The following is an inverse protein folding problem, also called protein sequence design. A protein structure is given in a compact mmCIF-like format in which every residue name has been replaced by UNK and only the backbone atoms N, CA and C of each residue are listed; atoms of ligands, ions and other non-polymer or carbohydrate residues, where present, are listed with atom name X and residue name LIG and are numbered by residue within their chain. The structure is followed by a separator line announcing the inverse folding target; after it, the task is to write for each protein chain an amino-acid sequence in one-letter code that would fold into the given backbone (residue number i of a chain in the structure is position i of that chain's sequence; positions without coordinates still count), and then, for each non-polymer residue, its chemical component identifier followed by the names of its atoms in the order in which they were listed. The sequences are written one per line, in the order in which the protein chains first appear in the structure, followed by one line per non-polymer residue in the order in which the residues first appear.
data_IF_256720001945
#
_entry.id   IF_256720001945
#
_cell.length_a   1.000
_cell.length_b   1.000
_cell.length_c   1.000
_cell.angle_alpha   90.00
_cell.angle_beta   90.00
_cell.angle_gamma   90.00
#
_symmetry.space_group_name_H-M   'P 1'
#
loop_
_entity.id
_entity.type
_entity.pdbx_description
1 polymer ?
#
# COMPACT_ATOMS: atom_id res chain seq x y z
N UNK A 1 26.01 -7.17 -10.29
CA UNK A 1 27.05 -6.86 -9.40
C UNK A 1 27.78 -5.42 -9.30
N UNK A 2 27.98 -4.91 -10.91
CA UNK A 2 28.38 -3.71 -10.62
C UNK A 2 27.81 -2.26 -10.46
N UNK A 3 26.72 -2.17 -10.26
CA UNK A 3 25.44 -1.33 -9.58
C UNK A 3 26.25 -0.86 -8.30
N UNK A 4 26.16 -1.90 -7.63
CA UNK A 4 26.63 -2.14 -6.10
C UNK A 4 28.08 -1.20 -5.57
N UNK A 5 29.44 -1.74 -6.60
CA UNK A 5 30.24 -1.38 -6.61
C UNK A 5 30.49 0.10 -6.58
N UNK A 6 30.20 0.59 -8.26
CA UNK A 6 30.01 1.52 -8.28
C UNK A 6 28.78 3.09 -7.24
N UNK A 7 28.17 2.52 -6.43
CA UNK A 7 27.56 2.69 -5.64
C UNK A 7 28.42 3.27 -4.10
N UNK A 8 28.89 2.14 -3.63
CA UNK A 8 30.33 2.26 -2.73
C UNK A 8 31.14 3.39 -2.85
N UNK A 9 32.00 3.08 -4.45
CA UNK A 9 32.52 4.29 -4.56
C UNK A 9 31.93 5.46 -4.55
N UNK A 10 31.08 5.93 -5.08
CA UNK A 10 30.58 7.04 -5.16
C UNK A 10 29.71 7.51 -3.70
N UNK A 11 29.98 6.66 -2.49
CA UNK A 11 29.51 6.86 -0.96
C UNK A 11 30.97 6.93 -0.47
N UNK A 12 32.22 6.75 -0.38
CA UNK A 12 33.18 6.87 -0.03
C UNK A 12 34.06 8.25 -0.48
N UNK A 13 33.88 8.49 -2.08
CA UNK A 13 33.91 10.16 -2.49
C UNK A 13 33.31 10.91 -1.73
N UNK A 14 31.83 10.66 -1.47
CA UNK A 14 31.11 11.90 -0.60
C UNK A 14 31.91 11.62 0.68
N UNK A 15 32.50 10.36 1.50
CA UNK A 15 32.84 10.52 2.68
C UNK A 15 33.92 11.46 2.36
N UNK A 16 34.68 11.02 1.76
CA UNK A 16 36.01 12.02 1.62
C UNK A 16 36.47 13.50 1.24
N UNK A 17 34.82 14.20 0.87
CA UNK A 17 34.40 15.23 0.66
C UNK A 17 34.19 16.00 1.90
N UNK A 18 33.83 15.10 2.74
CA UNK A 18 33.09 15.85 3.65
C UNK A 18 34.44 15.70 5.08
N UNK A 19 35.25 14.41 5.28
CA UNK A 19 36.27 14.43 5.78
C UNK A 19 37.51 15.32 5.42
N UNK A 20 37.45 15.81 4.34
CA UNK A 20 38.37 16.92 4.25
C UNK A 20 38.20 18.35 4.63
N UNK A 21 37.01 18.54 5.28
CA UNK A 21 36.63 20.16 5.47
C UNK A 21 36.65 20.47 7.16
N UNK A 22 36.97 19.03 7.54
CA UNK A 22 36.93 19.18 9.22
C UNK A 22 38.28 18.80 9.68
N UNK A 23 39.23 19.34 8.57
CA UNK A 23 40.69 19.30 9.46
C UNK A 23 41.23 20.22 10.15
N UNK A 24 40.34 21.20 10.57
CA UNK A 24 40.57 22.39 10.72
C UNK A 24 39.94 23.31 12.02
N UNK A 25 39.20 22.29 12.95
CA UNK A 25 39.22 23.28 14.10
C UNK A 25 39.56 22.35 15.69
N UNK A 26 39.77 22.03 16.35
CA UNK A 26 39.12 21.99 18.18
C UNK A 26 39.73 20.33 18.97
N UNK A 27 40.54 20.27 19.45
CA UNK A 27 41.15 19.02 19.83
C UNK A 27 39.97 18.01 20.80
N UNK A 28 39.02 18.74 21.42
CA UNK A 28 37.92 18.73 22.24
C UNK A 28 37.09 17.85 22.23
N UNK A 29 36.24 18.82 21.33
CA UNK A 29 34.68 18.16 20.52
C UNK A 29 35.13 17.57 19.16
N UNK A 30 36.48 17.41 18.55
CA UNK A 30 36.42 16.37 17.61
C UNK A 30 36.62 15.10 18.02
N UNK A 31 36.24 14.50 19.25
CA UNK A 31 36.32 12.88 18.96
C UNK A 31 34.82 12.62 18.90
N UNK A 32 33.45 13.42 19.78
CA UNK A 32 32.36 13.16 19.29
C UNK A 32 32.15 13.72 18.08
N UNK A 33 32.45 15.15 17.43
CA UNK A 33 32.03 15.24 16.26
C UNK A 33 32.60 14.58 15.28
N UNK A 34 33.54 13.54 15.44
CA UNK A 34 33.79 12.59 14.23
C UNK A 34 33.14 11.31 14.32
N UNK A 35 32.94 11.03 15.58
CA UNK A 35 32.03 9.94 15.75
C UNK A 35 30.72 10.29 15.08
N UNK A 36 30.08 11.41 15.77
CA UNK A 36 28.74 11.89 15.19
C UNK A 36 29.09 11.61 13.43
N UNK A 37 30.23 11.96 13.17
CA UNK A 37 29.97 12.75 11.11
C UNK A 37 30.57 11.14 10.34
N UNK A 38 30.80 9.73 11.58
CA UNK A 38 31.05 8.53 10.95
C UNK A 38 29.53 8.04 11.09
N UNK A 39 28.93 8.35 12.01
CA UNK A 39 27.68 7.44 12.34
C UNK A 39 26.47 8.08 11.43
N UNK A 40 26.60 9.24 11.39
CA UNK A 40 25.47 9.87 10.28
C UNK A 40 25.54 9.52 8.90
N UNK A 41 26.15 9.25 8.09
CA UNK A 41 26.32 8.80 6.94
C UNK A 41 25.87 7.66 6.88
N UNK A 42 26.57 6.51 7.95
CA UNK A 42 26.27 5.43 8.08
C UNK A 42 24.85 4.57 8.14
N UNK A 43 24.13 5.89 9.23
CA UNK A 43 22.88 5.43 9.74
C UNK A 43 21.65 5.63 8.78
N UNK A 44 22.10 6.88 7.59
CA UNK A 44 21.45 7.33 6.81
C UNK A 44 21.58 5.85 5.30
N UNK A 45 22.59 5.51 5.41
CA UNK A 45 22.62 4.68 4.42
C UNK A 45 21.59 2.96 4.76
N UNK A 46 21.33 2.40 5.98
CA UNK A 46 21.11 1.38 6.60
C UNK A 46 19.44 2.04 6.31
N UNK A 47 19.33 3.27 6.93
CA UNK A 47 17.71 3.72 6.77
C UNK A 47 17.26 3.35 4.81
N UNK A 48 18.21 4.26 4.27
CA UNK A 48 17.75 4.16 2.90
C UNK A 48 17.53 2.54 2.52
N UNK A 49 18.69 1.71 2.46
CA UNK A 49 18.44 0.32 2.40
C UNK A 49 17.07 -0.72 3.15
N UNK A 50 17.20 0.00 4.28
CA UNK A 50 15.38 -0.53 5.04
C UNK A 50 14.40 -0.16 4.26
N UNK A 51 14.58 1.46 3.74
CA UNK A 51 13.06 1.89 2.91
C UNK A 51 13.13 0.92 1.49
N UNK A 52 14.36 0.92 0.98
CA UNK A 52 14.48 0.34 -0.84
C UNK A 52 13.85 -1.44 -0.26
N UNK A 53 14.46 -1.76 0.98
CA UNK A 53 13.95 -3.60 1.18
C UNK A 53 12.14 -3.08 1.28
N UNK A 54 11.61 -2.48 2.28
CA UNK A 54 10.33 -2.17 2.48
C UNK A 54 9.85 -2.26 1.24
N UNK A 55 9.68 -0.83 0.53
CA UNK A 55 9.94 -0.49 -0.69
C UNK A 55 9.31 -2.03 -1.69
N UNK A 56 9.87 -2.25 -2.11
CA UNK A 56 10.21 -3.26 -2.86
C UNK A 56 9.59 -4.86 -2.33
N UNK A 57 9.26 -5.20 -1.08
CA UNK A 57 8.77 -6.23 -0.22
C UNK A 57 6.95 -5.96 -0.62
N UNK A 58 6.57 -4.25 -0.43
CA UNK A 58 5.12 -3.99 -0.58
C UNK A 58 4.87 -3.95 -1.89
N UNK A 59 5.84 -3.95 -3.18
CA UNK A 59 5.46 -3.59 -4.47
C UNK A 59 4.77 -5.21 -4.90
N UNK A 60 4.13 -5.29 -4.60
CA UNK A 60 3.34 -6.55 -5.10
C UNK A 60 1.83 -5.74 -5.94
N UNK A 61 1.64 -6.20 -7.08
CA UNK A 61 0.39 -5.94 -7.64
C UNK A 61 -0.54 -7.13 -7.39
N UNK A 62 -1.70 -7.27 -7.14
CA UNK A 62 -3.05 -8.24 -7.14
C UNK A 62 -3.05 -9.05 -8.72
N UNK A 63 -3.19 -10.41 -7.87
CA UNK A 63 -3.56 -11.63 -8.75
C UNK A 63 -4.30 -11.38 -9.63
N UNK A 64 -4.53 -11.19 -10.88
CA UNK A 64 -5.74 -11.89 -11.55
C UNK A 64 -6.31 -12.87 -11.44
N UNK A 65 -7.90 -12.58 -10.92
CA UNK A 65 -8.57 -13.75 -10.62
C UNK A 65 -9.98 -13.26 -11.96
N UNK A 66 -10.55 -14.57 -11.76
CA UNK A 66 -11.98 -14.58 -12.72
C UNK A 66 -12.86 -14.94 -11.99
N UNK A 67 -13.91 -13.76 -12.36
CA UNK A 67 -15.13 -13.15 -11.40
C UNK A 67 -16.36 -14.15 -11.65
N UNK A 68 -16.39 -14.81 -12.41
CA UNK A 68 -17.04 -16.22 -12.61
C UNK A 68 -16.65 -17.49 -11.59
N UNK A 69 -15.40 -17.79 -12.02
CA UNK A 69 -14.44 -18.66 -11.06
C UNK A 69 -15.12 -18.53 -9.32
N UNK A 70 -14.60 -17.34 -8.88
CA UNK A 70 -14.44 -16.78 -8.00
C UNK A 70 -15.87 -17.13 -7.06
N UNK A 71 -17.04 -16.27 -7.89
CA UNK A 71 -18.36 -16.47 -7.84
C UNK A 71 -19.09 -17.92 -7.45
N UNK A 72 -18.77 -18.97 -8.43
CA UNK A 72 -19.03 -20.56 -8.20
C UNK A 72 -18.33 -20.82 -6.97
N UNK A 73 -16.78 -20.70 -6.72
CA UNK A 73 -16.12 -20.88 -5.32
C UNK A 73 -17.20 -20.63 -4.45
N UNK A 74 -17.07 -19.05 -3.94
CA UNK A 74 -17.99 -18.63 -2.81
C UNK A 74 -19.13 -19.50 -2.82
N UNK A 75 -20.33 -19.57 -3.85
CA UNK A 75 -21.65 -20.24 -3.83
C UNK A 75 -21.55 -21.54 -3.38
N UNK A 76 -20.13 -22.27 -3.81
CA UNK A 76 -20.26 -23.46 -3.31
C UNK A 76 -19.54 -24.00 -1.69
N UNK A 77 -19.18 -23.27 -1.37
CA UNK A 77 -18.31 -22.75 -0.25
C UNK A 77 -19.13 -22.27 0.97
N UNK A 78 -20.76 -21.71 0.82
CA UNK A 78 -21.52 -21.23 1.27
C UNK A 78 -22.60 -22.08 0.85
N UNK A 79 -22.56 -22.97 0.35
CA UNK A 79 -23.86 -23.76 -0.31
C UNK A 79 -25.36 -22.55 -0.57
N UNK A 80 -25.29 -21.56 -1.14
CA UNK A 80 -25.59 -20.57 -1.80
C UNK A 80 -26.38 -20.68 -3.34
N UNK A 81 -27.47 -20.55 -3.84
CA UNK A 81 -27.92 -20.40 -4.83
C UNK A 81 -27.21 -19.70 -5.54
N UNK A 82 -26.71 -19.64 -7.25
CA UNK A 82 -26.10 -18.44 -7.63
C UNK A 82 -27.28 -17.62 -8.48
N UNK A 83 -28.00 -16.76 -7.61
CA UNK A 83 -28.95 -15.82 -7.91
C UNK A 83 -28.23 -14.45 -8.98
N UNK A 84 -29.09 -13.77 -9.72
CA UNK A 84 -28.52 -12.60 -10.51
C UNK A 84 -28.33 -11.94 -9.36
N UNK A 85 -26.92 -11.06 -9.94
CA UNK A 85 -26.31 -10.35 -9.09
C UNK A 85 -24.80 -10.97 -8.23
N UNK A 86 -25.09 -12.12 -7.93
CA UNK A 86 -24.23 -12.69 -7.45
C UNK A 86 -22.55 -12.83 -7.71
N UNK A 87 -22.47 -12.81 -8.78
CA UNK A 87 -20.72 -12.93 -8.99
C UNK A 87 -20.71 -11.50 -9.02
N UNK A 88 -21.58 -10.54 -9.04
CA UNK A 88 -21.15 -8.75 -9.17
C UNK A 88 -20.43 -9.00 -7.39
N UNK A 89 -21.44 -8.69 -6.40
CA UNK A 89 -21.26 -9.26 -5.14
C UNK A 89 -19.88 -10.06 -4.66
N UNK A 90 -20.31 -10.76 -5.18
CA UNK A 90 -18.45 -11.91 -4.94
C UNK A 90 -17.41 -11.19 -5.58
N UNK A 91 -17.16 -10.34 -6.59
CA UNK A 91 -16.39 -9.76 -7.28
C UNK A 91 -16.06 -8.64 -6.32
N UNK A 92 -16.75 -8.20 -5.78
CA UNK A 92 -16.70 -6.84 -4.64
C UNK A 92 -16.31 -7.04 -3.45
N UNK A 93 -16.57 -8.46 -3.25
CA UNK A 93 -15.72 -9.51 -1.43
C UNK A 93 -14.54 -9.54 -1.70
N UNK A 94 -14.46 -10.31 -3.11
CA UNK A 94 -12.98 -10.37 -3.33
C UNK A 94 -12.16 -9.33 -3.37
N UNK A 95 -12.21 -8.27 -4.20
CA UNK A 95 -11.53 -6.97 -4.22
C UNK A 95 -11.04 -6.46 -2.99
N UNK A 96 -12.76 -6.49 -2.20
CA UNK A 96 -12.61 -5.63 -0.77
C UNK A 96 -11.43 -6.81 -0.24
N UNK A 97 -11.60 -7.87 0.00
CA UNK A 97 -10.71 -8.86 0.61
C UNK A 97 -8.91 -8.62 -0.14
N UNK A 98 -8.73 -8.38 -0.94
CA UNK A 98 -7.51 -7.92 -1.66
C UNK A 98 -6.88 -7.06 -0.97
N UNK A 99 -7.53 -5.51 -0.67
CA UNK A 99 -7.11 -4.68 -0.28
C UNK A 99 -7.14 -5.06 0.50
N UNK A 100 -7.67 -5.30 1.55
CA UNK A 100 -7.94 -5.37 2.95
C UNK A 100 -6.52 -6.54 3.57
N UNK A 101 -5.85 -7.45 2.87
CA UNK A 101 -5.30 -8.91 3.42
C UNK A 101 -3.55 -8.16 2.65
N UNK A 102 -4.07 -6.88 1.79
CA UNK A 102 -2.18 -6.43 0.88
C UNK A 102 -1.33 -6.54 2.11
N UNK A 103 0.07 -7.25 1.68
CA UNK A 103 1.22 -6.70 2.27
C UNK A 103 1.05 -5.32 2.06
N UNK A 104 1.61 -4.48 3.72
CA UNK A 104 2.21 -3.56 4.02
C UNK A 104 0.71 -2.60 4.11
N UNK A 105 -0.38 -2.93 4.51
CA UNK A 105 -1.38 -2.12 5.15
C UNK A 105 -1.78 -1.22 3.55
N UNK A 106 -2.57 -0.57 4.06
CA UNK A 106 -2.83 0.71 3.22
C UNK A 106 -1.91 2.25 3.28
N UNK A 107 -1.12 2.24 2.01
CA UNK A 107 0.04 3.15 2.16
C UNK A 107 -0.57 4.45 1.60
N UNK A 108 -1.52 4.55 0.84
CA UNK A 108 -2.13 5.57 0.61
C UNK A 108 -2.35 6.81 1.64
N UNK A 109 -2.43 6.68 3.08
CA UNK A 109 -2.57 7.58 4.16
C UNK A 109 -0.92 7.81 4.74
N UNK A 110 -0.13 7.23 4.68
CA UNK A 110 1.15 7.14 5.20
C UNK A 110 1.97 8.60 4.30
N UNK A 111 2.61 8.70 5.14
CA UNK A 111 3.24 10.17 5.44
C UNK A 111 5.02 9.86 5.02
N UNK A 112 5.20 8.55 5.84
CA UNK A 112 6.71 7.95 5.63
C UNK A 112 6.87 7.42 4.74
N UNK A 113 8.76 7.27 4.46
CA UNK A 113 8.88 5.99 3.22
C UNK A 113 8.84 4.86 3.51
N UNK A 114 8.62 3.95 2.32
CA UNK A 114 8.64 3.96 1.21
C UNK A 114 7.49 4.14 0.63
N UNK A 115 5.86 4.43 1.54
CA UNK A 115 4.81 4.80 0.67
C UNK A 115 5.04 6.27 -0.24
N UNK A 116 5.41 6.88 0.25
CA UNK A 116 5.28 8.48 -0.49
C UNK A 116 6.79 7.96 -2.01
N UNK A 117 7.30 7.24 -1.56
CA UNK A 117 8.88 6.90 -2.73
C UNK A 117 8.02 6.04 -3.92
N UNK A 118 6.70 5.67 -3.49
CA UNK A 118 6.27 4.80 -4.13
C UNK A 118 4.62 5.43 -5.17
N UNK A 119 4.95 4.85 -6.33
CA UNK A 119 3.95 6.02 -6.95
C UNK A 119 2.61 4.72 -8.03
N UNK A 120 2.75 3.59 -7.67
CA UNK A 120 2.19 2.26 -8.73
C UNK A 120 1.12 1.75 -7.26
N UNK A 121 1.52 1.75 -6.40
CA UNK A 121 0.70 1.00 -5.40
C UNK A 121 -0.36 1.79 -4.22
N UNK A 122 0.25 3.04 -3.97
CA UNK A 122 -0.87 4.34 -3.35
C UNK A 122 -2.12 4.28 -4.33
N UNK A 123 -1.84 4.67 -5.89
CA UNK A 123 -2.77 5.08 -6.99
C UNK A 123 -3.79 3.84 -7.35
N UNK A 124 -2.93 2.31 -6.64
CA UNK A 124 -3.64 1.04 -6.96
C UNK A 124 -4.54 0.71 -6.18
N UNK A 125 -4.02 1.33 -4.49
CA UNK A 125 -5.36 1.18 -3.63
C UNK A 125 -6.15 2.48 -3.88
N UNK A 126 -6.06 3.59 -4.26
CA UNK A 126 -7.32 4.46 -3.96
C UNK A 126 -7.78 4.30 -5.33
N UNK A 127 -7.22 3.95 -6.63
CA UNK A 127 -8.71 3.31 -7.66
C UNK A 127 -9.48 2.22 -7.42
N UNK A 128 -9.28 1.10 -6.32
CA UNK A 128 -9.51 -0.42 -5.85
C UNK A 128 -10.60 0.41 -5.05
N UNK A 129 -10.41 1.33 -3.95
CA UNK A 129 -11.35 2.01 -3.34
C UNK A 129 -11.97 2.35 -3.83
N UNK A 130 -11.84 3.43 -4.56
CA UNK A 130 -12.77 4.33 -5.20
C UNK A 130 -14.35 3.60 -6.03
N UNK A 131 -13.49 2.25 -6.46
CA UNK A 131 -14.18 1.61 -7.33
C UNK A 131 -15.16 0.70 -6.07
N UNK A 132 -14.76 0.20 -5.00
CA UNK A 132 -15.96 -0.45 -4.20
C UNK A 132 -16.91 0.28 -3.71
N UNK A 133 -16.51 1.75 -3.37
CA UNK A 133 -17.41 2.77 -3.15
C UNK A 133 -18.62 2.86 -4.05
N UNK A 134 -17.96 3.41 -5.20
CA UNK A 134 -19.22 3.52 -6.49
C UNK A 134 -19.82 2.27 -6.56
N UNK A 135 -19.69 1.18 -7.09
CA UNK A 135 -19.97 -0.09 -7.07
C UNK A 135 -21.04 -0.37 -5.73
N UNK A 136 -20.95 0.35 -4.80
CA UNK A 136 -21.41 -0.58 -3.19
C UNK A 136 -22.42 0.69 -3.06
N UNK A 137 -22.34 2.25 -3.52
CA UNK A 137 -23.36 3.05 -3.50
C UNK A 137 -24.54 2.53 -4.82
N UNK A 138 -23.78 2.39 -6.04
CA UNK A 138 -25.24 2.30 -6.93
C UNK A 138 -25.78 0.81 -6.67
N UNK A 139 -24.71 0.01 -6.02
CA UNK A 139 -25.88 -1.57 -5.53
C UNK A 139 -27.17 -1.43 -4.51
N UNK A 140 -26.85 -0.04 -3.34
CA UNK A 140 -27.57 0.47 -2.48
C UNK A 140 -28.63 1.23 -3.44
N UNK A 141 -28.61 2.02 -3.87
CA UNK A 141 -28.98 3.04 -4.81
C UNK A 141 -30.23 2.62 -6.06
N UNK A 142 -29.55 1.27 -6.67
CA UNK A 142 -29.85 1.30 -8.37
C UNK A 142 -30.68 -0.70 -8.33
N UNK A 143 -29.92 -1.22 -7.16
CA UNK A 143 -30.18 -2.43 -7.42
C UNK A 143 -30.83 -3.36 -5.98
N UNK A 144 -30.60 -2.63 -5.41
CA UNK A 144 -31.27 -3.27 -4.23
C UNK A 144 -32.98 -2.69 -3.89
N UNK A 145 -32.84 -1.33 -4.46
CA UNK A 145 -34.35 -0.93 -4.52
C UNK A 145 -35.19 -1.02 -5.07
N UNK A 146 -36.19 -1.53 -4.74
CA UNK A 146 -37.30 -1.63 -5.99
C UNK A 146 -37.99 -0.19 -5.82
N UNK A 147 -38.40 0.31 -6.95
CA UNK A 147 -39.29 1.49 -7.15
C UNK A 147 -40.54 1.52 -6.88
N UNK A 148 -41.07 0.70 -6.00
CA UNK A 148 -42.34 0.55 -5.10
C UNK A 148 -42.10 0.25 -3.57
N UNK A 149 -40.92 -0.16 -3.90
CA UNK A 149 -40.57 -0.71 -2.31
C UNK A 149 -38.97 0.27 -1.76
N UNK A 150 -39.54 1.11 -0.79
CA UNK A 150 -38.03 1.52 -0.23
C UNK A 150 -37.66 0.79 0.55
N UNK A 151 -37.30 -0.61 0.74
CA UNK A 151 -36.73 -1.03 1.52
C UNK A 151 -35.55 -2.01 1.18
N UNK A 152 -34.72 -1.34 1.71
CA UNK A 152 -33.33 -1.00 1.37
C UNK A 152 -32.55 -2.42 1.81
N UNK A 153 -31.80 -3.16 1.34
CA UNK A 153 -30.79 -4.18 1.82
C UNK A 153 -29.80 -3.66 3.22
N UNK A 154 -29.97 -4.05 4.21
CA UNK A 154 -29.41 -3.65 5.42
C UNK A 154 -27.60 -4.19 5.70
N UNK A 155 -27.64 -5.03 4.90
CA UNK A 155 -25.76 -5.29 4.92
C UNK A 155 -25.20 -4.14 3.65
N UNK A 156 -26.02 -4.44 2.50
CA UNK A 156 -25.48 -2.96 1.70
C UNK A 156 -25.40 -1.40 2.04
N UNK A 157 -26.60 -1.32 3.07
CA UNK A 157 -25.96 0.19 4.39
C UNK A 157 -25.15 -0.35 5.04
N UNK A 158 -24.83 -1.03 5.46
CA UNK A 158 -23.65 -1.55 6.42
C UNK A 158 -22.22 -1.10 5.64
N UNK A 159 -22.09 -2.16 4.47
CA UNK A 159 -20.94 -1.76 3.66
C UNK A 159 -20.96 -0.75 2.87
N UNK A 160 -21.56 0.28 2.72
CA UNK A 160 -21.57 1.57 2.03
C UNK A 160 -21.10 2.48 2.65
N UNK A 161 -21.94 2.22 4.21
CA UNK A 161 -21.05 3.21 5.19
C UNK A 161 -19.35 2.82 5.50
N UNK A 162 -19.66 1.87 5.78
CA UNK A 162 -17.98 1.17 6.68
C UNK A 162 -16.97 2.02 5.11
N UNK A 163 -17.40 1.58 4.06
CA UNK A 163 -16.39 1.90 2.56
C UNK A 163 -16.68 3.61 2.95
N UNK A 164 -17.32 4.64 3.06
CA UNK A 164 -17.24 5.75 2.74
C UNK A 164 -16.78 6.99 3.84
N UNK A 165 -17.64 6.28 5.55
CA UNK A 165 -17.14 6.97 5.94
C UNK A 165 -15.76 6.85 7.06
N UNK A 166 -15.61 4.86 7.03
CA UNK A 166 -14.57 4.41 8.01
C UNK A 166 -13.59 3.63 7.41
N UNK A 167 -13.04 4.20 6.10
CA UNK A 167 -12.35 3.63 5.77
C UNK A 167 -10.93 4.59 5.45
#
# INVERSE_FOLDING_TARGET
MKILDTFFDTFDSIRGLFSRKSAQQGERSGFLARFLARLLPTTLLLLIIVVSVLGFLWDTEAERFSPVHEAKRLAGERNDPMTTGYITTATIIKIAETLLDKRGGYLSNDKLPPGVLMDNIPNWELGVLAQIRDITLAMRNDLTRSQSQSIEDKDIIIAENKFRIDS
#
